data_IF_309509387426
#
_entry.id   IF_309509387426
#
_cell.length_a   1.000
_cell.length_b   1.000
_cell.length_c   1.000
_cell.angle_alpha   90.00
_cell.angle_beta   90.00
_cell.angle_gamma   90.00
#
_symmetry.space_group_name_H-M   'P 1'
#
loop_
_entity.id
_entity.type
_entity.pdbx_description
1 polymer ?
#
# COMPACT_ATOMS: atom_id res chain seq x y z
N UNK A 1 25.07 12.45 36.17
CA UNK A 1 24.15 12.46 35.64
C UNK A 1 24.02 12.50 34.47
N UNK A 2 24.20 11.76 33.71
CA UNK A 2 24.05 12.11 31.77
C UNK A 2 22.81 12.06 31.45
N UNK A 3 22.36 13.06 30.84
CA UNK A 3 21.06 13.49 30.41
C UNK A 3 20.94 12.28 29.43
N UNK A 4 20.17 11.49 29.50
CA UNK A 4 20.00 10.49 28.08
C UNK A 4 19.49 11.59 27.12
N UNK A 5 20.23 11.92 25.98
CA UNK A 5 19.11 12.46 25.59
C UNK A 5 17.67 12.14 24.97
N UNK A 6 16.47 13.28 24.37
CA UNK A 6 15.94 12.43 24.60
C UNK A 6 15.86 11.75 22.86
N UNK A 7 15.11 10.20 23.60
CA UNK A 7 14.38 9.54 21.69
C UNK A 7 14.15 10.40 20.96
N UNK A 8 15.20 10.55 19.72
CA UNK A 8 14.35 11.29 18.64
C UNK A 8 13.40 10.21 17.73
N UNK A 9 12.24 11.04 18.07
CA UNK A 9 10.92 10.49 17.53
C UNK A 9 10.85 11.01 16.01
N UNK A 10 11.25 9.83 15.39
CA UNK A 10 11.06 9.81 13.62
C UNK A 10 10.00 10.39 12.71
N UNK A 11 8.93 10.09 13.39
CA UNK A 11 7.15 10.84 12.91
C UNK A 11 8.09 12.19 13.11
N UNK A 12 8.48 13.25 13.67
CA UNK A 12 8.22 14.43 14.17
C UNK A 12 9.10 15.33 13.14
N UNK A 13 9.84 14.87 12.23
CA UNK A 13 11.04 15.04 11.05
C UNK A 13 10.23 14.97 9.56
N UNK A 14 8.84 14.02 9.34
CA UNK A 14 8.08 13.77 8.21
C UNK A 14 7.11 14.99 8.88
N UNK A 15 6.78 15.39 7.21
CA UNK A 15 5.83 16.59 6.87
C UNK A 15 4.51 16.10 7.06
N UNK A 16 4.10 14.78 6.51
CA UNK A 16 3.20 13.45 6.11
C UNK A 16 3.26 12.68 7.31
N UNK A 17 2.27 11.69 6.48
CA UNK A 17 1.98 10.10 7.28
C UNK A 17 2.18 9.00 6.42
N UNK A 18 3.77 8.71 6.20
CA UNK A 18 3.77 7.76 5.31
C UNK A 18 3.52 8.20 3.80
N UNK A 19 2.59 6.88 3.15
CA UNK A 19 1.84 6.71 1.99
C UNK A 19 0.69 8.00 1.74
N UNK A 20 0.48 8.29 2.99
CA UNK A 20 -0.70 9.38 3.09
C UNK A 20 -0.09 10.59 2.54
N UNK A 21 1.14 10.72 2.22
CA UNK A 21 2.16 12.17 1.26
C UNK A 21 1.96 11.84 0.19
N UNK A 22 1.70 10.73 -0.36
CA UNK A 22 1.74 10.92 -1.70
C UNK A 22 1.08 11.66 -2.82
N UNK A 23 1.25 12.16 -3.40
CA UNK A 23 0.90 13.11 -4.55
C UNK A 23 -1.08 13.14 -5.03
N UNK A 24 -2.00 13.70 -4.69
CA UNK A 24 -3.29 13.35 -4.66
C UNK A 24 -3.78 12.66 -6.18
N UNK A 25 -4.29 11.63 -6.24
CA UNK A 25 -4.23 11.18 -7.54
C UNK A 25 -4.89 11.43 -8.83
N UNK A 26 -5.66 12.27 -8.88
CA UNK A 26 -6.56 13.22 -9.88
C UNK A 26 -4.98 14.30 -10.26
N UNK A 27 -4.06 14.35 -9.49
CA UNK A 27 -3.01 15.47 -9.84
C UNK A 27 -1.60 14.87 -10.68
N UNK A 28 -1.76 13.31 -9.79
CA UNK A 28 -0.85 12.35 -10.35
C UNK A 28 -1.26 12.21 -11.74
N UNK A 29 -2.34 11.35 -12.42
CA UNK A 29 -2.94 10.96 -13.00
C UNK A 29 -2.63 12.31 -14.41
N UNK A 30 -2.40 13.73 -14.08
CA UNK A 30 -3.07 15.06 -14.86
C UNK A 30 -1.04 14.88 -14.99
N UNK A 31 -0.07 14.52 -14.54
CA UNK A 31 0.99 15.27 -13.79
C UNK A 31 2.30 13.74 -15.33
N UNK A 32 1.51 12.33 -15.09
CA UNK A 32 1.75 11.39 -15.52
C UNK A 32 1.13 11.06 -17.14
N UNK A 33 -0.02 12.18 -17.37
CA UNK A 33 -0.74 11.77 -18.83
C UNK A 33 0.35 11.95 -19.63
N UNK A 34 0.17 11.13 -20.78
CA UNK A 34 1.30 11.05 -21.80
C UNK A 34 2.84 10.84 -22.39
N UNK A 35 2.84 10.32 -20.55
CA UNK A 35 4.47 10.40 -20.00
C UNK A 35 5.07 8.92 -19.99
N UNK A 36 3.52 7.96 -20.04
CA UNK A 36 3.99 6.51 -20.19
C UNK A 36 3.63 5.80 -21.47
N UNK A 37 4.67 5.30 -21.72
CA UNK A 37 5.28 4.80 -23.09
C UNK A 37 5.33 3.30 -22.60
N UNK A 38 5.13 2.22 -24.02
CA UNK A 38 5.13 0.67 -23.63
C UNK A 38 5.79 0.21 -25.20
N UNK A 39 6.16 -0.71 -25.05
CA UNK A 39 6.46 -1.45 -26.29
C UNK A 39 5.46 -2.89 -26.46
N UNK A 40 5.22 -3.50 -26.97
CA UNK A 40 4.24 -4.72 -26.86
C UNK A 40 4.93 -5.85 -26.14
N UNK A 41 6.25 -5.53 -25.51
CA UNK A 41 6.44 -6.37 -24.55
C UNK A 41 5.73 -6.11 -22.92
N UNK A 42 5.30 -5.02 -22.77
CA UNK A 42 4.84 -4.22 -21.42
C UNK A 42 3.32 -5.08 -21.23
N UNK A 43 3.38 -5.69 -20.26
CA UNK A 43 1.92 -6.50 -20.35
C UNK A 43 1.45 -5.88 -19.12
N UNK A 44 2.05 -5.30 -18.03
CA UNK A 44 1.11 -4.46 -17.12
C UNK A 44 1.91 -3.26 -16.23
N UNK A 45 1.67 -2.19 -16.14
CA UNK A 45 2.22 -0.79 -15.70
C UNK A 45 1.52 -0.11 -16.62
N UNK A 46 2.19 1.46 -16.18
CA UNK A 46 2.02 2.88 -17.36
C UNK A 46 0.47 3.08 -17.03
N UNK A 47 -0.48 3.71 -18.21
CA UNK A 47 -1.35 3.99 -18.11
C UNK A 47 -2.26 3.76 -17.11
N UNK A 48 -2.87 2.79 -16.94
CA UNK A 48 -3.62 1.47 -16.02
C UNK A 48 -3.64 2.24 -14.98
N UNK A 49 -1.65 2.12 -14.47
CA UNK A 49 -2.01 2.25 -12.81
C UNK A 49 -1.79 1.06 -11.97
N UNK A 50 -1.01 -0.27 -12.73
CA UNK A 50 -0.93 -1.23 -11.70
C UNK A 50 -0.12 -0.54 -10.87
N UNK A 51 0.12 -1.76 -9.97
CA UNK A 51 1.32 -1.54 -8.88
C UNK A 51 2.68 -2.05 -9.27
N UNK A 52 2.62 -2.45 -9.86
CA UNK A 52 4.04 -2.87 -10.39
C UNK A 52 4.23 -2.60 -11.89
N UNK A 53 5.49 -2.25 -12.91
CA UNK A 53 5.85 -2.40 -14.38
C UNK A 53 5.68 -3.80 -14.53
N UNK A 54 5.16 -4.88 -15.43
CA UNK A 54 5.54 -6.03 -16.00
C UNK A 54 6.59 -6.10 -17.86
N UNK A 55 7.59 -6.55 -17.39
CA UNK A 55 7.67 -6.60 -18.85
C UNK A 55 8.61 -8.15 -19.49
N UNK A 56 7.41 -8.43 -20.44
CA UNK A 56 7.94 -9.64 -20.90
C UNK A 56 9.49 -9.75 -21.05
N UNK A 57 9.49 -11.02 -21.05
CA UNK A 57 11.18 -11.24 -21.51
C UNK A 57 11.31 -12.53 -22.16
N UNK A 58 12.68 -13.00 -22.47
CA UNK A 58 12.46 -14.55 -23.48
C UNK A 58 12.21 -15.33 -22.24
N UNK A 59 12.06 -16.50 -22.80
CA UNK A 59 12.11 -17.56 -21.72
C UNK A 59 10.39 -17.98 -21.49
N UNK A 60 9.72 -16.87 -21.39
CA UNK A 60 8.13 -17.17 -20.90
C UNK A 60 8.04 -16.76 -19.45
N UNK A 61 8.94 -15.90 -19.47
CA UNK A 61 9.20 -15.01 -17.50
C UNK A 61 8.83 -13.50 -18.05
N UNK A 62 8.47 -12.93 -17.25
CA UNK A 62 8.72 -11.35 -17.38
C UNK A 62 9.56 -10.67 -16.25
N UNK A 63 9.92 -9.99 -16.19
CA UNK A 63 10.61 -8.73 -15.00
C UNK A 63 9.75 -7.93 -14.41
N UNK A 64 9.22 -7.71 -13.49
CA UNK A 64 8.87 -7.00 -12.45
C UNK A 64 9.28 -6.25 -11.84
N UNK A 65 9.27 -4.60 -11.96
CA UNK A 65 9.75 -3.82 -11.48
C UNK A 65 9.02 -2.61 -10.64
N UNK A 66 8.96 -2.06 -9.28
CA UNK A 66 8.61 -0.84 -8.72
C UNK A 66 9.64 -0.68 -7.73
N UNK A 67 9.12 0.81 -7.31
CA UNK A 67 9.90 1.51 -6.58
C UNK A 67 9.13 1.86 -5.40
N UNK A 68 8.99 1.69 -4.45
CA UNK A 68 7.65 2.68 -3.29
C UNK A 68 9.06 3.03 -2.05
N UNK A 69 9.02 4.64 -1.25
CA UNK A 69 9.59 4.34 -0.63
C UNK A 69 8.81 5.67 0.54
N UNK A 70 8.96 6.27 1.59
CA UNK A 70 8.20 6.72 2.46
C UNK A 70 8.94 7.50 3.77
N UNK A 71 7.80 8.38 4.20
CA UNK A 71 8.62 9.01 5.43
C UNK A 71 7.75 8.23 6.62
N UNK A 72 9.00 8.21 7.49
CA UNK A 72 8.77 7.26 8.90
C UNK A 72 7.11 7.56 9.38
N UNK A 73 6.74 6.00 9.56
CA UNK A 73 5.06 5.86 10.19
C UNK A 73 5.22 5.73 11.28
N UNK A 74 6.48 5.09 12.26
CA UNK A 74 6.76 4.65 13.14
C UNK A 74 7.98 5.81 13.69
N UNK A 75 7.85 5.33 15.65
CA UNK A 75 9.66 6.27 16.28
C UNK A 75 10.46 5.48 15.69
N UNK A 76 10.54 4.10 16.17
CA UNK A 76 11.45 3.13 16.10
C UNK A 76 12.08 2.83 14.86
N UNK A 77 13.30 3.11 14.10
CA UNK A 77 13.91 3.30 13.27
C UNK A 77 14.12 1.74 12.91
N UNK A 78 13.77 0.94 13.50
CA UNK A 78 14.48 -0.43 12.90
C UNK A 78 12.68 -1.34 12.78
N UNK A 79 11.77 -0.65 13.39
CA UNK A 79 10.23 -1.00 12.85
C UNK A 79 9.69 0.12 11.08
N UNK A 80 10.45 1.16 11.50
CA UNK A 80 9.68 2.16 10.05
C UNK A 80 10.38 1.19 8.98
N UNK A 81 12.11 0.68 9.10
CA UNK A 81 13.09 0.26 7.90
C UNK A 81 11.85 -1.22 7.34
N UNK A 82 11.61 -2.25 8.82
CA UNK A 82 10.47 -3.18 8.29
C UNK A 82 8.79 -2.83 7.72
N UNK A 83 8.32 -1.81 7.83
CA UNK A 83 7.07 -1.62 7.39
C UNK A 83 7.55 -0.65 5.87
N UNK A 84 8.60 0.15 5.79
CA UNK A 84 8.97 0.43 4.46
C UNK A 84 9.48 -0.78 3.69
N UNK A 85 10.69 -1.59 3.74
CA UNK A 85 10.40 -2.61 3.04
C UNK A 85 8.85 -3.99 2.87
N UNK A 86 8.11 -4.14 3.90
CA UNK A 86 7.31 -4.74 3.58
C UNK A 86 6.03 -3.90 2.47
N UNK A 87 6.02 -2.44 2.40
CA UNK A 87 5.25 -2.13 1.39
C UNK A 87 6.11 -2.17 0.11
N UNK A 88 7.41 -1.76 -0.18
CA UNK A 88 7.59 -1.64 -1.48
C UNK A 88 7.81 -3.34 -2.04
N UNK A 89 8.16 -4.41 -1.48
CA UNK A 89 7.87 -5.91 -1.67
C UNK A 89 6.17 -5.84 -2.03
N UNK A 90 5.49 -5.53 -1.26
CA UNK A 90 3.89 -5.73 -1.87
C UNK A 90 3.78 -5.58 -3.40
N UNK A 91 3.82 -4.51 -4.06
CA UNK A 91 3.47 -4.55 -5.01
C UNK A 91 3.35 -5.46 -6.09
N UNK A 92 5.35 -6.29 -5.97
CA UNK A 92 5.36 -7.14 -6.83
C UNK A 92 4.20 -8.72 -6.06
N UNK A 93 4.15 -8.87 -5.31
CA UNK A 93 2.52 -10.05 -4.84
C UNK A 93 1.77 -9.56 -5.10
N UNK A 94 0.95 -8.03 -5.50
CA UNK A 94 -0.23 -7.76 -5.51
C UNK A 94 -0.23 -7.74 -7.63
N UNK A 95 0.92 -8.01 -7.97
CA UNK A 95 1.10 -8.33 -9.15
C UNK A 95 1.02 -10.00 -9.28
N UNK A 96 1.51 -10.88 -8.64
CA UNK A 96 1.47 -12.25 -8.54
C UNK A 96 2.82 -12.36 -8.82
N UNK A 97 3.75 -11.86 -9.10
CA UNK A 97 5.64 -11.96 -9.15
C UNK A 97 5.88 -12.12 -7.69
N UNK A 98 7.64 -12.82 -7.81
CA UNK A 98 8.18 -13.18 -7.06
C UNK A 98 9.79 -12.52 -6.74
N UNK A 99 9.99 -11.81 -5.58
CA UNK A 99 10.60 -10.76 -5.33
C UNK A 99 12.00 -11.45 -5.60
N UNK A 100 13.13 -10.93 -6.37
CA UNK A 100 14.44 -10.98 -6.10
C UNK A 100 15.72 -10.21 -5.40
N UNK A 101 15.33 -9.49 -5.98
CA UNK A 101 16.19 -8.34 -5.34
C UNK A 101 16.03 -6.63 -5.17
N UNK A 102 16.41 -6.63 -4.43
CA UNK A 102 16.19 -4.77 -4.05
C UNK A 102 17.47 -3.79 -3.99
N UNK A 103 17.10 -2.56 -4.26
CA UNK A 103 17.97 -1.50 -4.16
C UNK A 103 17.55 -0.63 -3.19
N UNK A 104 18.47 0.08 -1.76
CA UNK A 104 17.82 0.43 -1.14
C UNK A 104 17.55 2.05 -1.35
N UNK A 105 16.62 2.76 -1.10
CA UNK A 105 16.62 4.12 -1.64
C UNK A 105 16.33 4.97 -0.19
N UNK A 106 17.40 6.08 0.26
CA UNK A 106 17.45 6.75 1.40
C UNK A 106 17.94 8.05 1.60
N UNK A 107 16.89 9.04 2.03
CA UNK A 107 16.76 10.51 2.27
C UNK A 107 17.13 10.35 3.47
N UNK A 108 18.33 10.89 4.10
CA UNK A 108 18.45 11.16 5.50
C UNK A 108 19.23 12.68 5.85
N UNK A 109 18.36 13.11 6.64
CA UNK A 109 18.87 14.62 7.03
C UNK A 109 20.09 14.38 8.24
N UNK A 110 21.43 14.28 7.65
CA UNK A 110 22.39 13.99 8.41
C UNK A 110 22.70 14.74 9.71
N UNK A 111 22.49 16.07 9.47
CA UNK A 111 22.71 17.14 9.99
C UNK A 111 21.81 17.05 11.47
N UNK A 112 20.59 16.80 11.24
CA UNK A 112 19.66 16.35 12.38
C UNK A 112 19.36 14.94 13.22
N UNK A 113 19.47 14.29 12.17
CA UNK A 113 19.54 12.77 13.03
C UNK A 113 20.64 11.88 12.50
N UNK A 114 21.15 11.38 13.88
CA UNK A 114 22.37 10.18 14.21
C UNK A 114 22.96 8.87 12.67
N UNK A 115 23.59 8.79 11.92
CA UNK A 115 23.40 7.64 11.04
C UNK A 115 23.30 6.37 11.87
N UNK A 116 23.52 5.99 13.16
CA UNK A 116 22.99 5.14 14.00
C UNK A 116 21.70 4.40 13.73
N UNK A 117 21.17 5.95 13.66
CA UNK A 117 19.26 5.32 12.88
C UNK A 117 18.69 4.98 11.94
N UNK A 118 19.46 5.37 10.77
CA UNK A 118 20.05 5.31 9.23
C UNK A 118 20.57 3.55 9.46
N UNK A 119 21.20 3.35 9.79
CA UNK A 119 21.53 1.80 10.39
C UNK A 119 20.46 0.90 10.68
N UNK A 120 19.95 1.39 11.66
CA UNK A 120 18.79 0.74 12.08
C UNK A 120 17.46 0.40 11.10
N UNK A 121 17.25 1.73 10.30
CA UNK A 121 16.23 1.76 9.13
C UNK A 121 16.92 0.65 8.69
N UNK A 122 17.82 0.74 7.64
CA UNK A 122 18.37 -0.19 6.65
C UNK A 122 18.36 -1.77 7.33
N UNK A 123 18.71 -1.79 8.80
CA UNK A 123 19.00 -3.64 9.34
C UNK A 123 17.53 -4.13 9.06
N UNK A 124 16.39 -3.38 9.31
CA UNK A 124 14.92 -3.50 9.29
C UNK A 124 14.74 -3.97 8.06
N UNK A 125 14.57 -3.22 7.18
CA UNK A 125 14.44 -3.17 5.55
C UNK A 125 15.36 -4.77 5.13
N UNK A 126 16.56 -4.82 5.18
CA UNK A 126 17.49 -5.70 4.74
C UNK A 126 16.44 -7.37 5.52
N UNK A 127 16.24 -7.41 7.12
CA UNK A 127 15.67 -8.36 7.76
C UNK A 127 14.54 -8.73 7.07
N UNK A 128 13.45 -7.98 6.51
CA UNK A 128 12.43 -8.11 5.91
C UNK A 128 12.87 -8.22 4.48
N UNK A 129 13.55 -7.54 4.09
CA UNK A 129 14.01 -8.56 2.70
C UNK A 129 14.80 -10.03 2.69
N UNK A 130 14.79 -10.06 3.83
CA UNK A 130 15.44 -11.63 3.49
C UNK A 130 14.33 -13.03 4.47
N UNK A 131 13.46 -12.39 4.71
CA UNK A 131 12.00 -13.30 4.98
C UNK A 131 11.55 -13.38 3.45
N UNK A 132 11.41 -12.23 2.93
CA UNK A 132 11.09 -12.34 1.45
C UNK A 132 11.99 -13.01 0.71
N UNK A 133 12.81 -13.89 0.70
CA UNK A 133 13.76 -14.17 -0.17
C UNK A 133 14.80 -13.56 -1.05
N UNK A 134 14.52 -11.78 -0.74
CA UNK A 134 15.11 -11.28 -1.48
C UNK A 134 15.89 -10.77 -1.00
N UNK A 135 17.38 -10.59 -2.09
CA UNK A 135 18.39 -9.84 -2.30
C UNK A 135 18.56 -8.83 -2.09
N UNK A 136 19.25 -8.17 -1.29
CA UNK A 136 19.72 -6.23 -0.98
C UNK A 136 21.00 -6.35 -1.62
N UNK A 137 20.68 -5.73 -2.80
CA UNK A 137 21.71 -5.46 -4.29
C UNK A 137 22.53 -4.61 -3.87
N UNK A 138 22.54 -3.19 -2.81
CA UNK A 138 23.23 -1.93 -2.46
C UNK A 138 21.70 -1.28 -2.79
N UNK A 139 22.41 0.14 -3.34
CA UNK A 139 20.97 1.50 -3.09
C UNK A 139 21.65 3.02 -3.44
N UNK A 140 20.81 3.90 -3.53
CA UNK A 140 20.78 4.82 -3.27
C UNK A 140 20.72 6.02 -2.44
N UNK A 141 21.57 6.74 -1.67
CA UNK A 141 21.23 7.80 -0.84
C UNK A 141 21.41 9.36 -1.07
N UNK A 142 20.75 10.21 -0.28
CA UNK A 142 21.24 11.67 -0.60
C UNK A 142 20.91 12.27 0.79
N UNK A 143 21.04 13.59 1.12
CA UNK A 143 21.63 14.21 1.97
C UNK A 143 19.62 15.34 1.56
N UNK A 144 19.14 14.31 2.42
CA UNK A 144 17.27 15.24 2.71
C UNK A 144 16.87 15.87 3.97
N UNK A 145 16.29 16.76 3.61
CA UNK A 145 16.07 17.37 5.05
C UNK A 145 15.31 16.41 5.81
N UNK A 146 14.08 15.60 4.80
CA UNK A 146 13.17 15.02 5.37
C UNK A 146 13.60 13.33 5.40
N UNK A 147 13.64 12.78 6.57
CA UNK A 147 14.05 11.42 6.58
C UNK A 147 13.03 10.15 5.69
N UNK A 148 13.23 9.87 4.25
CA UNK A 148 12.80 8.55 3.55
C UNK A 148 13.45 7.64 3.41
N UNK A 149 12.63 6.69 2.98
CA UNK A 149 13.17 4.91 3.45
C UNK A 149 12.55 4.47 2.49
N UNK A 150 12.97 3.21 1.45
CA UNK A 150 12.37 2.18 0.89
C UNK A 150 12.85 1.72 -0.14
N UNK A 151 12.53 0.99 -0.87
CA UNK A 151 13.05 0.11 -1.94
C UNK A 151 12.63 0.02 -3.54
N UNK A 152 13.68 0.05 -4.13
CA UNK A 152 13.34 -0.45 -5.81
C UNK A 152 13.51 -1.73 -5.97
N UNK A 153 12.44 -2.40 -5.99
CA UNK A 153 12.30 -4.02 -6.49
C UNK A 153 12.37 -4.53 -7.42
N UNK A 154 12.86 -5.62 -8.02
CA UNK A 154 13.40 -6.17 -9.01
C UNK A 154 12.42 -7.48 -8.43
N UNK A 155 11.63 -8.43 -9.27
CA UNK A 155 10.99 -10.02 -9.46
C UNK A 155 10.88 -10.38 -10.53
N UNK A 156 10.27 -11.61 -10.75
CA UNK A 156 10.12 -11.92 -12.14
C UNK A 156 8.50 -12.37 -11.73
N UNK A 157 7.68 -12.58 -12.73
CA UNK A 157 6.34 -13.23 -12.89
C UNK A 157 6.75 -14.40 -13.85
N UNK A 158 4.99 -15.26 -14.00
CA UNK A 158 4.79 -15.96 -15.00
C UNK A 158 3.71 -14.71 -15.69
N UNK A 159 4.02 -14.53 -17.18
CA UNK A 159 3.08 -13.12 -17.62
C UNK A 159 2.12 -13.48 -18.09
N UNK A 160 1.82 -14.88 -18.38
CA UNK A 160 0.42 -15.56 -18.80
C UNK A 160 -0.44 -15.62 -17.17
N UNK A 161 -0.02 -15.88 -15.83
CA UNK A 161 -0.73 -15.53 -14.51
C UNK A 161 -0.51 -14.64 -13.93
N UNK A 162 -0.73 -13.19 -14.17
CA UNK A 162 -0.76 -12.21 -13.81
C UNK A 162 -2.07 -11.76 -12.63
N UNK A 163 -1.86 -11.19 -11.39
CA UNK A 163 -2.80 -10.54 -10.93
C UNK A 163 -3.16 -9.01 -11.52
N UNK A 164 -4.07 -8.48 -12.38
CA UNK A 164 -3.93 -7.74 -12.79
C UNK A 164 -4.78 -6.85 -12.61
N UNK A 165 -4.85 -5.45 -12.65
CA UNK A 165 -5.62 -4.51 -11.90
C UNK A 165 -7.10 -4.64 -12.59
N UNK A 166 -6.97 -4.69 -14.49
CA UNK A 166 -7.57 -4.56 -15.04
C UNK A 166 -9.37 -5.98 -15.02
N UNK A 167 -8.34 -6.86 -14.89
CA UNK A 167 -9.43 -8.05 -15.19
C UNK A 167 -10.39 -8.51 -14.03
N UNK A 168 -11.22 -7.55 -13.64
CA UNK A 168 -11.84 -7.74 -12.68
C UNK A 168 -13.41 -8.03 -13.57
N UNK A 169 -14.21 -9.15 -13.31
CA UNK A 169 -15.58 -9.13 -13.41
C UNK A 169 -17.02 -9.56 -12.61
N UNK A 170 -17.62 -9.35 -13.29
CA UNK A 170 -19.06 -9.08 -12.60
C UNK A 170 -19.20 -10.57 -11.89
N UNK A 171 -19.91 -10.70 -11.01
CA UNK A 171 -20.20 -11.88 -10.03
C UNK A 171 -18.99 -12.67 -9.13
N UNK A 172 -18.18 -11.66 -9.18
CA UNK A 172 -16.82 -12.38 -8.51
C UNK A 172 -16.73 -11.62 -7.16
N UNK A 173 -16.90 -12.30 -5.85
CA UNK A 173 -16.32 -11.67 -4.73
C UNK A 173 -15.41 -10.87 -4.61
N UNK A 174 -15.27 -10.12 -3.75
CA UNK A 174 -13.92 -9.12 -2.96
C UNK A 174 -13.68 -9.64 -2.06
N UNK A 175 -12.67 -9.73 -1.53
CA UNK A 175 -11.62 -10.33 -0.02
C UNK A 175 -10.62 -9.09 -0.15
N UNK A 176 -10.68 -8.94 1.38
CA UNK A 176 -9.30 -8.13 1.83
C UNK A 176 -8.70 -8.74 3.03
N UNK A 177 -7.18 -9.02 2.15
CA UNK A 177 -6.39 -9.74 3.64
C UNK A 177 -5.99 -9.20 4.91
N UNK A 178 -6.10 -7.96 5.22
CA UNK A 178 -5.40 -6.96 6.07
C UNK A 178 -6.61 -6.49 6.80
N UNK A 179 -6.96 -6.30 8.00
CA UNK A 179 -8.04 -5.30 8.23
C UNK A 179 -7.11 -3.65 7.99
N UNK A 180 -7.68 -2.76 8.45
CA UNK A 180 -7.94 -1.41 7.61
C UNK A 180 -7.70 -0.29 9.16
N UNK A 181 -7.17 0.66 9.38
CA UNK A 181 -6.97 1.82 10.16
C UNK A 181 -5.46 2.39 10.61
N UNK A 182 -4.67 1.60 9.64
CA UNK A 182 -3.41 2.06 9.97
C UNK A 182 -2.88 3.34 10.09
N UNK A 183 -3.37 4.53 8.84
CA UNK A 183 -2.96 5.60 9.00
C UNK A 183 -3.68 6.65 9.76
N UNK A 184 -4.85 6.23 10.54
CA UNK A 184 -5.28 6.84 11.53
C UNK A 184 -4.85 6.46 12.94
N UNK A 185 -4.36 4.96 13.08
CA UNK A 185 -3.73 4.84 14.22
C UNK A 185 -2.19 5.68 14.24
N UNK A 186 -1.32 5.72 13.07
CA UNK A 186 -0.22 6.36 12.63
C UNK A 186 -0.43 7.78 13.04
N UNK A 187 -1.37 8.30 12.69
CA UNK A 187 -1.83 9.88 12.82
C UNK A 187 -2.00 10.13 14.16
N UNK A 188 -2.61 8.92 15.09
CA UNK A 188 -2.61 9.27 16.62
C UNK A 188 -1.45 9.18 17.14
N UNK A 189 -0.50 8.15 16.55
CA UNK A 189 0.70 7.53 17.08
C UNK A 189 2.04 8.95 16.83
N UNK A 190 1.66 9.56 16.13
CA UNK A 190 2.86 10.63 15.77
C UNK A 190 2.16 12.13 16.62
N UNK A 191 0.78 12.00 16.62
CA UNK A 191 0.07 13.21 17.65
C UNK A 191 0.75 12.94 18.84
N UNK A 192 0.74 11.74 19.57
CA UNK A 192 0.58 11.22 21.13
C UNK A 192 1.54 10.81 21.83
N UNK A 193 2.63 9.51 20.91
CA UNK A 193 3.43 9.14 21.09
C UNK A 193 2.69 7.97 21.49
N UNK A 194 1.53 7.65 21.66
CA UNK A 194 1.51 6.20 22.02
C UNK A 194 1.09 5.03 20.85
N UNK A 195 2.15 3.96 21.12
CA UNK A 195 2.51 2.79 19.90
C UNK A 195 1.18 1.96 20.75
N UNK A 196 1.30 1.42 19.01
CA UNK A 196 -0.24 0.50 18.46
C UNK A 196 0.69 -0.62 17.70
N UNK A 197 1.17 -1.66 18.47
CA UNK A 197 1.80 -2.74 18.32
C UNK A 197 1.32 -3.70 17.16
N UNK A 198 0.01 -3.70 16.94
CA UNK A 198 -0.95 -4.45 16.17
C UNK A 198 -1.13 -3.58 14.80
N UNK A 199 -0.84 -2.47 14.68
CA UNK A 199 -0.37 -1.60 13.24
C UNK A 199 0.75 -2.02 12.86
N UNK A 200 1.81 -2.03 14.16
CA UNK A 200 3.57 -2.70 13.60
C UNK A 200 3.33 -4.25 12.69
N UNK A 201 2.62 -4.62 13.48
CA UNK A 201 2.47 -6.00 13.16
C UNK A 201 1.75 -6.20 11.90
N UNK A 202 0.54 -5.46 11.27
CA UNK A 202 -0.11 -5.50 9.89
C UNK A 202 1.25 -4.89 8.95
N UNK A 203 1.63 -3.78 9.11
CA UNK A 203 2.36 -3.31 8.23
C UNK A 203 3.73 -4.07 7.53
N UNK A 204 4.35 -4.65 8.83
CA UNK A 204 5.54 -5.86 8.65
C UNK A 204 4.98 -7.09 8.20
N UNK A 205 3.66 -7.06 8.29
CA UNK A 205 3.31 -8.42 7.28
C UNK A 205 3.45 -8.69 5.94
N UNK A 206 3.96 -9.43 5.57
CA UNK A 206 4.54 -9.64 3.85
C UNK A 206 2.93 -10.15 3.40
N UNK A 207 2.47 -9.66 1.90
CA UNK A 207 1.75 -10.52 1.11
C UNK A 207 1.94 -12.05 0.31
N UNK A 208 2.90 -12.20 1.11
CA UNK A 208 3.53 -13.31 -0.03
C UNK A 208 2.66 -14.74 -0.60
N UNK A 209 2.04 -14.62 0.62
CA UNK A 209 1.00 -15.96 1.00
C UNK A 209 0.00 -16.01 0.35
N UNK A 210 -1.07 -13.92 0.78
CA UNK A 210 -1.44 -13.97 -0.16
C UNK A 210 -1.96 -14.05 -1.45
N UNK A 211 -1.25 -13.52 -2.05
CA UNK A 211 -0.45 -13.68 -3.30
C UNK A 211 -0.34 -14.73 -4.39
N UNK A 212 0.30 -15.84 -3.53
CA UNK A 212 -0.06 -17.47 -4.16
C UNK A 212 -0.95 -17.77 -4.23
N UNK A 213 -1.83 -17.44 -3.12
CA UNK A 213 -2.98 -18.14 -2.61
C UNK A 213 -3.86 -18.15 -3.77
N UNK A 214 -4.11 -16.55 -3.72
CA UNK A 214 -4.39 -15.90 -5.51
C UNK A 214 -4.17 -16.63 -6.51
N UNK A 215 -3.28 -16.68 -6.92
CA UNK A 215 -2.50 -17.83 -7.74
C UNK A 215 -2.65 -19.07 -8.22
N UNK A 216 -2.55 -19.57 -7.37
CA UNK A 216 -3.37 -21.27 -6.89
C UNK A 216 -4.93 -21.59 -7.34
N UNK A 217 -5.31 -20.89 -6.59
CA UNK A 217 -6.85 -20.62 -7.17
C UNK A 217 -7.32 -20.13 -8.82
N UNK A 218 -6.27 -19.87 -9.33
CA UNK A 218 -6.50 -19.04 -11.04
C UNK A 218 -6.99 -17.80 -10.75
N UNK A 219 -6.97 -16.84 -9.93
CA UNK A 219 -7.53 -15.65 -9.99
C UNK A 219 -6.49 -14.62 -10.56
N UNK A 220 -7.41 -13.67 -11.00
CA UNK A 220 -6.84 -13.14 -11.97
C UNK A 220 -6.54 -11.41 -11.84
N UNK A 221 -7.11 -10.89 -10.74
CA UNK A 221 -7.18 -9.68 -10.36
C UNK A 221 -6.97 -8.78 -9.13
N UNK A 222 -6.09 -8.62 -8.51
CA UNK A 222 -6.04 -7.96 -7.59
C UNK A 222 -4.88 -6.70 -7.28
N UNK A 223 -5.16 -5.83 -6.36
CA UNK A 223 -4.06 -4.95 -6.33
C UNK A 223 -3.56 -4.58 -4.49
N UNK A 224 -3.31 -3.87 -4.04
CA UNK A 224 -2.86 -4.14 -2.71
C UNK A 224 -3.22 -2.79 -2.30
N UNK A 225 -3.74 -2.58 -0.63
CA UNK A 225 -4.59 -1.73 -0.65
C UNK A 225 -3.39 -0.30 0.65
N UNK A 226 -3.13 0.56 -0.15
CA UNK A 226 -1.87 1.57 0.01
C UNK A 226 -2.45 2.53 0.46
N UNK A 227 -1.50 3.96 0.35
CA UNK A 227 -2.15 5.42 0.55
C UNK A 227 -3.56 6.00 -0.35
N UNK A 228 -3.80 5.00 -1.11
CA UNK A 228 -5.67 5.72 -1.87
C UNK A 228 -6.54 5.41 -0.47
N UNK A 229 -5.99 4.24 0.00
CA UNK A 229 -7.40 3.32 1.49
C UNK A 229 -7.78 2.55 0.30
N UNK A 230 -8.67 1.93 1.14
CA UNK A 230 -9.73 0.65 0.47
C UNK A 230 -10.33 1.24 -0.97
N UNK A 231 -11.50 2.01 -0.25
CA UNK A 231 -11.86 3.18 -1.50
C UNK A 231 -11.24 3.40 -3.03
N UNK A 232 -10.21 4.06 -2.64
CA UNK A 232 -9.38 4.52 -3.78
C UNK A 232 -8.73 3.80 -4.53
N UNK A 233 -8.03 2.07 -3.93
CA UNK A 233 -7.77 1.52 -5.08
C UNK A 233 -8.90 0.60 -5.74
N UNK A 234 -9.99 0.50 -4.69
CA UNK A 234 -11.14 -0.13 -5.32
C UNK A 234 -11.55 0.48 -6.93
N UNK A 235 -11.76 1.49 -6.48
CA UNK A 235 -12.21 2.83 -6.93
C UNK A 235 -11.24 2.51 -8.51
N UNK A 236 -9.97 2.42 -8.41
CA UNK A 236 -8.86 2.06 -9.87
C UNK A 236 -9.01 0.80 -10.43
N UNK A 237 -9.30 -0.25 -9.86
CA UNK A 237 -9.63 -1.85 -10.10
C UNK A 237 -11.04 -1.79 -10.87
N UNK A 238 -12.01 -1.32 -10.15
CA UNK A 238 -13.63 -1.46 -10.85
C UNK A 238 -13.47 -0.38 -12.06
N UNK A 239 -12.60 0.95 -12.16
CA UNK A 239 -13.08 1.24 -13.13
C UNK A 239 -12.11 0.89 -14.44
N UNK A 240 -10.87 0.44 -14.18
CA UNK A 240 -10.28 -0.54 -15.11
C UNK A 240 -10.57 -1.59 -16.01
N UNK A 241 -11.21 -2.20 -15.26
CA UNK A 241 -12.34 -3.62 -15.56
C UNK A 241 -13.63 -3.27 -15.64
N UNK A 242 -13.60 -2.04 -16.06
CA UNK A 242 -15.06 -1.62 -16.69
C UNK A 242 -16.59 -2.14 -15.63
N UNK A 243 -16.25 -2.11 -13.92
CA UNK A 243 -17.43 -2.69 -13.21
C UNK A 243 -17.67 -1.99 -12.47
N UNK A 244 -18.81 -2.35 -11.78
CA UNK A 244 -19.42 -1.38 -10.36
C UNK A 244 -18.82 -2.58 -9.22
N UNK A 245 -18.09 -2.14 -8.22
CA UNK A 245 -17.63 -3.01 -7.13
C UNK A 245 -18.69 -2.53 -5.53
N UNK A 246 -19.63 -3.21 -5.00
CA UNK A 246 -20.63 -3.20 -3.93
C UNK A 246 -19.59 -3.71 -2.93
N UNK A 247 -19.62 -3.02 -1.70
CA UNK A 247 -19.01 -3.16 -0.91
C UNK A 247 -20.11 -3.38 0.27
N UNK A 248 -19.88 -4.13 1.50
CA UNK A 248 -20.64 -4.43 2.53
C UNK A 248 -19.61 -3.70 3.74
N UNK A 249 -19.58 -2.38 3.94
CA UNK A 249 -19.29 -1.78 4.97
C UNK A 249 -18.84 -2.56 6.30
N UNK A 250 -19.94 -3.51 6.92
CA UNK A 250 -20.45 -4.34 7.67
C UNK A 250 -19.37 -5.75 7.79
N UNK A 251 -18.77 -5.96 7.19
CA UNK A 251 -18.00 -7.03 6.89
C UNK A 251 -16.20 -6.58 6.52
N UNK A 252 -15.88 -5.37 6.80
CA UNK A 252 -14.77 -4.74 6.33
C UNK A 252 -13.72 -4.75 8.00
N UNK A 253 -13.00 -4.95 8.77
CA UNK A 253 -12.38 -5.10 9.50
C UNK A 253 -11.66 -4.48 9.79
N UNK A 254 -10.86 -3.92 11.20
CA UNK A 254 -10.35 -2.47 11.50
C UNK A 254 -9.78 -3.21 12.51
N UNK A 255 -8.63 -2.62 12.22
CA UNK A 255 -7.99 -2.53 13.67
C UNK A 255 -8.48 -1.67 14.89
N UNK A 256 -7.96 -2.76 16.13
CA UNK A 256 -8.22 -2.31 17.56
C UNK A 256 -7.87 -0.57 17.73
N UNK A 257 -8.90 0.20 18.18
CA UNK A 257 -8.84 1.51 18.41
C UNK A 257 -8.79 2.67 16.94
N UNK A 258 -8.99 1.96 15.78
CA UNK A 258 -9.31 2.71 14.58
C UNK A 258 -10.07 3.85 14.49
N UNK A 259 -11.74 3.11 15.01
CA UNK A 259 -13.18 3.82 15.21
C UNK A 259 -12.60 4.89 16.39
N UNK A 260 -11.95 4.80 17.10
CA UNK A 260 -11.48 6.12 18.58
C UNK A 260 -10.70 6.82 18.20
N UNK A 261 -9.69 6.23 17.39
CA UNK A 261 -9.06 7.48 16.69
C UNK A 261 -9.47 8.29 15.62
N UNK A 262 -10.43 7.90 14.75
CA UNK A 262 -11.80 8.64 14.09
C UNK A 262 -12.01 9.82 14.66
N UNK A 263 -12.66 8.98 16.14
CA UNK A 263 -13.73 9.88 16.82
C UNK A 263 -13.19 11.23 17.72
N UNK A 264 -12.10 10.36 17.24
CA UNK A 264 -10.73 11.85 18.46
C UNK A 264 -10.06 12.94 17.54
N UNK A 265 -10.52 12.89 16.49
CA UNK A 265 -9.82 13.94 15.26
C UNK A 265 -9.28 13.06 14.42
N UNK A 266 -8.16 12.08 14.58
CA UNK A 266 -6.87 11.92 14.37
C UNK A 266 -7.25 11.09 13.15
N UNK A 267 -7.18 12.06 12.20
CA UNK A 267 -7.63 11.32 10.57
C UNK A 267 -6.33 12.33 10.07
N UNK A 268 -5.49 11.44 8.72
CA UNK A 268 -4.71 12.42 8.09
C UNK A 268 -5.27 13.10 6.67
N UNK A 269 -4.41 13.87 6.52
CA UNK A 269 -5.15 14.26 5.47
C UNK A 269 -4.89 13.56 4.45
N UNK A 270 -4.21 13.17 3.94
CA UNK A 270 -4.66 12.02 3.19
C UNK A 270 -5.70 11.17 2.68
N UNK A 271 -6.15 10.73 3.82
CA UNK A 271 -7.56 10.23 4.22
C UNK A 271 -8.80 11.30 3.82
N UNK A 272 -9.22 12.38 3.85
CA UNK A 272 -9.92 13.16 3.60
C UNK A 272 -9.57 13.68 2.35
N UNK A 273 -8.55 13.92 1.87
CA UNK A 273 -8.75 13.90 0.29
C UNK A 273 -8.83 12.56 -0.53
N UNK A 274 -8.15 11.38 0.12
CA UNK A 274 -9.35 10.16 -0.89
C UNK A 274 -10.82 10.12 -0.69
N UNK A 275 -11.46 10.41 0.63
CA UNK A 275 -12.64 10.30 0.04
C UNK A 275 -13.26 11.18 -0.37
N UNK A 276 -12.58 12.64 -0.59
CA UNK A 276 -13.13 13.55 -1.76
C UNK A 276 -13.05 13.21 -2.79
N UNK A 277 -11.99 12.52 -3.19
CA UNK A 277 -11.82 11.72 -4.76
C UNK A 277 -12.92 11.01 -4.98
N UNK A 278 -12.98 9.86 -3.92
CA UNK A 278 -13.91 8.85 -4.59
C UNK A 278 -15.35 9.50 -4.63
N UNK A 279 -15.48 10.07 -3.63
CA UNK A 279 -16.79 10.34 -3.43
C UNK A 279 -18.24 10.86 -4.56
N UNK A 280 -17.30 11.60 -5.40
CA UNK A 280 -18.50 11.61 -6.71
C UNK A 280 -18.50 10.35 -7.74
N UNK A 281 -17.78 9.09 -7.04
CA UNK A 281 -17.73 7.65 -7.81
C UNK A 281 -18.30 6.60 -7.09
N UNK A 282 -18.93 7.52 -5.45
CA UNK A 282 -19.46 6.63 -5.01
C UNK A 282 -21.30 6.58 -4.35
N UNK A 283 -21.54 5.86 -4.43
CA UNK A 283 -23.09 5.38 -3.78
C UNK A 283 -22.93 5.18 -2.15
N UNK A 284 -22.79 5.68 -1.11
CA UNK A 284 -23.02 5.50 0.12
C UNK A 284 -23.98 5.74 0.63
N UNK A 285 -25.13 3.96 0.99
CA UNK A 285 -26.48 3.80 1.30
C UNK A 285 -26.02 3.81 2.77
N UNK A 286 -26.83 4.78 3.42
CA UNK A 286 -26.54 5.35 4.76
C UNK A 286 -25.34 5.07 5.98
N UNK A 287 -24.39 5.02 4.76
CA UNK A 287 -23.07 4.90 5.74
C UNK A 287 -22.73 6.10 6.69
N UNK A 288 -22.55 6.00 7.78
CA UNK A 288 -22.03 7.24 8.44
C UNK A 288 -20.42 7.92 8.18
N UNK A 289 -20.61 9.01 8.17
CA UNK A 289 -19.27 10.00 7.77
C UNK A 289 -17.39 9.69 8.39
N UNK A 290 -17.83 8.91 9.82
CA UNK A 290 -16.65 7.83 10.55
C UNK A 290 -16.43 6.79 9.48
N UNK A 291 -17.54 5.89 9.22
CA UNK A 291 -17.46 4.47 8.55
C UNK A 291 -16.61 5.33 6.72
N UNK A 292 -16.99 5.92 6.57
CA UNK A 292 -16.58 6.75 5.23
C UNK A 292 -14.77 6.94 5.64
N UNK A 293 -14.68 7.36 6.47
CA UNK A 293 -13.48 8.05 6.54
C UNK A 293 -12.25 6.87 6.84
N UNK A 294 -12.79 5.63 7.58
CA UNK A 294 -12.10 4.23 7.90
C UNK A 294 -12.10 3.66 7.03
N UNK A 295 -12.63 3.44 5.67
CA UNK A 295 -12.60 2.99 4.07
C UNK A 295 -11.91 3.55 3.92
N UNK A 296 -11.95 5.34 3.44
CA UNK A 296 -10.89 5.89 2.76
C UNK A 296 -9.50 5.79 3.69
N UNK A 297 -9.15 5.51 4.53
CA UNK A 297 -8.08 5.61 5.27
C UNK A 297 -6.53 4.94 4.69
N UNK A 298 -5.78 6.02 4.82
CA UNK A 298 -4.84 6.15 3.83
C UNK A 298 -3.93 4.99 4.64
N UNK A 299 -3.60 3.40 4.12
CA UNK A 299 -3.22 2.47 4.85
C UNK A 299 -1.17 2.66 3.92
N UNK A 300 -0.71 2.02 4.65
CA UNK A 300 0.75 1.62 4.13
C UNK A 300 0.92 0.16 4.90
N UNK A 301 1.65 -0.58 3.53
CA UNK A 301 1.71 -2.40 3.61
C UNK A 301 0.52 -2.89 3.83
N UNK A 302 -0.74 -2.17 3.29
CA UNK A 302 -2.13 -3.12 3.47
C UNK A 302 -2.16 -4.38 3.16
N UNK A 303 -3.03 -4.69 2.93
CA UNK A 303 -3.23 -5.86 2.75
C UNK A 303 -3.68 -5.77 1.05
N UNK A 304 -3.62 -6.99 0.08
CA UNK A 304 -4.27 -7.30 -0.69
C UNK A 304 -5.99 -7.04 -1.00
N UNK A 305 -6.56 -6.50 -1.52
CA UNK A 305 -7.91 -6.68 -2.39
C UNK A 305 -7.94 -7.58 -3.78
N UNK A 306 -8.45 -8.67 -3.56
CA UNK A 306 -8.66 -9.81 -4.63
C UNK A 306 -10.01 -10.16 -4.83
N UNK A 307 -10.00 -9.68 -5.96
CA UNK A 307 -11.45 -10.18 -6.78
C UNK A 307 -11.31 -11.95 -6.83
N UNK A 308 -11.72 -12.33 -5.90
CA UNK A 308 -11.59 -13.92 -5.63
C UNK A 308 -11.83 -14.40 -4.03
N UNK A 309 -12.04 -15.44 -3.73
CA UNK A 309 -12.37 -16.10 -2.11
C UNK A 309 -10.80 -16.72 -1.73
N UNK A 310 -9.96 -16.24 -1.18
CA UNK A 310 -9.22 -16.75 -0.30
C UNK A 310 -9.45 -17.34 0.96
N UNK A 311 -8.40 -18.23 1.73
CA UNK A 311 -8.28 -18.83 3.10
C UNK A 311 -7.89 -17.80 3.93
N UNK A 312 -8.74 -17.56 4.95
CA UNK A 312 -8.10 -16.31 5.84
C UNK A 312 -8.98 -15.20 5.42
N UNK A 313 -8.87 -14.65 4.38
CA UNK A 313 -9.44 -13.23 4.20
C UNK A 313 -10.75 -13.32 3.89
N UNK A 314 -11.74 -12.22 4.66
CA UNK A 314 -12.64 -12.12 4.44
C UNK A 314 -13.51 -11.74 3.10
N UNK A 315 -14.23 -12.04 2.71
CA UNK A 315 -15.15 -11.20 1.92
C UNK A 315 -15.78 -10.30 2.78
N UNK A 316 -15.08 -9.28 1.49
CA UNK A 316 -15.64 -8.10 1.96
C UNK A 316 -17.02 -6.95 0.89
N UNK A 317 -17.48 -7.73 -0.02
CA UNK A 317 -17.97 -7.16 -1.47
C UNK A 317 -18.10 -8.15 -2.35
N UNK A 318 -18.81 -7.75 -3.17
CA UNK A 318 -18.38 -8.54 -5.26
C UNK A 318 -18.32 -7.10 -6.00
N UNK A 319 -17.97 -7.64 -6.94
CA UNK A 319 -18.27 -7.20 -8.48
C UNK A 319 -19.50 -7.79 -9.22
N UNK A 320 -19.79 -6.05 -9.52
CA UNK A 320 -21.32 -6.45 -10.37
C UNK A 320 -21.07 -5.81 -11.71
N UNK A 321 -22.12 -5.90 -13.07
CA UNK A 321 -22.40 -5.52 -13.94
C UNK A 321 -22.03 -4.15 -13.64
N UNK A 322 -21.23 -2.89 -14.73
CA UNK A 322 -21.42 -1.83 -14.92
C UNK A 322 -22.48 -0.88 -14.45
N UNK A 323 -22.63 -0.46 -13.45
CA UNK A 323 -23.88 0.49 -12.97
C UNK A 323 -23.82 1.94 -13.13
N UNK A 324 -24.76 2.72 -12.50
CA UNK A 324 -24.32 4.19 -12.80
C UNK A 324 -23.40 4.83 -12.09
N UNK A 325 -22.73 4.00 -10.82
CA UNK A 325 -21.66 4.46 -9.92
C UNK A 325 -20.44 3.24 -10.05
N UNK A 326 -19.33 3.85 -10.21
CA UNK A 326 -18.43 2.82 -9.99
C UNK A 326 -18.34 2.50 -8.75
N UNK A 327 -18.49 2.82 -7.63
CA UNK A 327 -18.81 2.20 -5.99
C UNK A 327 -20.07 2.45 -5.88
N UNK A 328 -20.41 1.44 -4.95
CA UNK A 328 -21.80 0.81 -3.71
C UNK A 328 -20.66 0.63 -2.71
N UNK A 329 -21.29 1.78 -1.60
CA UNK A 329 -21.53 0.65 -0.17
C UNK A 329 -22.34 1.17 0.38
N UNK A 330 -22.97 -0.18 1.07
CA UNK A 330 -23.88 -0.68 1.67
C UNK A 330 -23.62 -0.96 3.42
#
# INVERSE_FOLDING_TARGET
>A
MTRLAPVARLTQYAHGAGCASKIPPAELERVVAGLTGGGDDLVAGGADGDDAAVLRIEGGRAVVSTADFSTPVVDDAYDWGRVAAANALSDVYAIGGEPLMALNLLGWPRDLLPAELAREVLRGGRDVAALAGCAIAGGHSVDDPEPKYGMAVTGVADPDRLLRLDAGRPGVPLSLTKPLGVGVLNARHKATGQVFPQAVETMTALNADAGLAALERGIVCATDVTGFGLLGHLYKLARASGVTAVVDASAVRYLDGARTAVRHGFVPGGTRRNLSWVSPHTEFRRIAEEERLLLADAQISGGLLIAGEIPGAPVIGELVARGRRTLVVR
#
